data_IF_444019841787
#
_entry.id   IF_444019841787
#
_cell.length_a   1.000
_cell.length_b   1.000
_cell.length_c   1.000
_cell.angle_alpha   90.00
_cell.angle_beta   90.00
_cell.angle_gamma   90.00
#
_symmetry.space_group_name_H-M   'P 1'
#
loop_
_entity.id
_entity.type
_entity.pdbx_description
1 polymer ?
#
# COMPACT_ATOMS: atom_id res chain seq x y z
N UNK A 1 19.27 -8.80 19.59
CA UNK A 1 18.30 -8.86 18.40
C UNK A 1 17.10 -9.06 19.03
N UNK A 2 16.04 -7.69 18.57
CA UNK A 2 14.87 -7.80 19.17
C UNK A 2 13.86 -7.96 17.73
N UNK A 3 13.60 -9.61 17.87
CA UNK A 3 12.65 -10.02 16.59
C UNK A 3 11.26 -8.59 17.07
N UNK A 4 10.89 -8.04 16.22
CA UNK A 4 9.40 -7.66 15.84
C UNK A 4 8.44 -8.47 16.31
N UNK A 5 7.59 -8.31 16.71
CA UNK A 5 6.24 -9.22 16.69
C UNK A 5 5.83 -9.52 15.57
N UNK A 6 5.71 -10.64 15.41
CA UNK A 6 5.05 -10.81 14.02
C UNK A 6 3.90 -10.44 13.73
N UNK A 7 3.27 -9.54 13.18
CA UNK A 7 2.02 -9.49 13.01
C UNK A 7 1.11 -10.46 12.99
N UNK A 8 0.22 -9.43 13.53
CA UNK A 8 -1.32 -10.83 13.41
C UNK A 8 -2.49 -10.79 12.47
N UNK A 9 -2.76 -11.76 11.87
CA UNK A 9 -3.87 -11.90 10.88
C UNK A 9 -5.14 -11.54 11.61
N UNK A 10 -6.17 -10.96 11.09
CA UNK A 10 -6.82 -10.03 11.65
C UNK A 10 -8.18 -10.15 11.27
N UNK A 11 -8.10 -10.31 9.82
CA UNK A 11 -8.91 -10.67 8.32
C UNK A 11 -8.55 -11.84 7.54
N UNK A 12 -9.09 -12.41 7.21
CA UNK A 12 -9.10 -13.47 5.73
C UNK A 12 -9.95 -13.42 4.84
N UNK A 13 -10.18 -13.55 3.59
CA UNK A 13 -10.75 -13.40 2.92
C UNK A 13 -10.35 -14.78 1.91
N UNK A 14 -11.33 -15.93 1.39
CA UNK A 14 -11.11 -17.05 0.53
C UNK A 14 -12.00 -16.45 -0.70
N UNK A 15 -10.91 -16.06 -1.95
CA UNK A 15 -11.46 -15.49 -3.32
C UNK A 15 -11.57 -16.56 -4.45
N UNK A 16 -11.15 -18.00 -3.80
CA UNK A 16 -10.70 -18.92 -4.83
C UNK A 16 -10.78 -18.75 -6.30
N UNK A 17 -9.99 -18.53 -7.12
CA UNK A 17 -8.19 -19.26 -6.32
C UNK A 17 -7.37 -17.94 -5.86
N UNK A 18 -8.15 -16.65 -5.53
CA UNK A 18 -7.54 -15.66 -4.37
C UNK A 18 -7.59 -15.41 -3.66
N UNK A 19 -6.33 -15.23 -2.76
CA UNK A 19 -7.41 -15.33 -1.23
C UNK A 19 -6.03 -13.77 -0.70
N UNK A 20 -6.69 -13.46 0.20
CA UNK A 20 -6.18 -12.17 0.98
C UNK A 20 -6.05 -12.20 2.31
N UNK A 21 -5.85 -11.54 3.14
CA UNK A 21 -5.30 -11.24 4.37
C UNK A 21 -4.72 -10.10 4.99
N UNK A 22 -5.46 -9.78 5.85
CA UNK A 22 -5.25 -7.99 6.15
C UNK A 22 -4.80 -8.37 7.65
N UNK A 23 -3.17 -7.81 8.11
CA UNK A 23 -2.37 -7.78 9.41
C UNK A 23 -2.71 -6.57 10.38
N UNK A 24 -2.58 -6.85 11.57
CA UNK A 24 -2.62 -5.86 12.72
C UNK A 24 -1.88 -4.35 12.23
N UNK A 25 -0.70 -4.33 11.55
CA UNK A 25 0.14 -3.48 11.29
C UNK A 25 -0.27 -2.67 10.01
N UNK A 26 -1.34 -3.00 9.26
CA UNK A 26 -2.02 -2.62 7.62
C UNK A 26 -1.48 -2.99 6.62
N UNK A 27 -0.54 -4.36 6.76
CA UNK A 27 0.27 -5.01 5.59
C UNK A 27 -0.82 -5.68 5.36
N UNK A 28 -1.20 -6.31 3.72
CA UNK A 28 -2.80 -6.77 3.26
C UNK A 28 -1.36 -7.89 2.46
N UNK A 29 -1.78 -9.13 1.74
CA UNK A 29 -1.17 -10.17 1.44
C UNK A 29 -2.07 -10.86 0.67
N UNK A 30 -1.81 -10.86 -0.70
CA UNK A 30 -2.71 -11.63 -1.42
C UNK A 30 -1.89 -12.56 -1.97
N UNK A 31 -2.73 -13.87 -2.48
CA UNK A 31 -1.64 -15.23 -2.96
C UNK A 31 -2.76 -15.94 -3.77
N UNK A 32 -1.96 -16.22 -4.56
CA UNK A 32 -3.15 -16.88 -5.77
C UNK A 32 -2.22 -18.16 -6.08
N UNK A 33 -3.12 -19.46 -5.71
CA UNK A 33 -2.94 -20.84 -6.13
C UNK A 33 -2.77 -21.17 -7.64
N UNK A 34 -3.67 -20.66 -8.14
CA UNK A 34 -3.88 -21.23 -9.79
C UNK A 34 -1.98 -20.68 -10.82
N UNK A 35 -1.26 -19.49 -10.27
CA UNK A 35 -0.48 -18.62 -10.57
C UNK A 35 0.94 -18.51 -9.89
N UNK A 36 1.19 -18.74 -8.73
CA UNK A 36 1.92 -18.84 -7.74
C UNK A 36 2.54 -17.65 -7.26
N UNK A 37 1.66 -16.81 -7.30
CA UNK A 37 1.99 -15.28 -7.14
C UNK A 37 1.67 -14.68 -5.97
N UNK A 38 2.56 -13.98 -5.20
CA UNK A 38 1.95 -13.07 -3.95
C UNK A 38 2.04 -11.76 -4.27
N UNK A 39 1.38 -11.07 -3.84
CA UNK A 39 1.27 -9.70 -3.80
C UNK A 39 1.17 -9.43 -2.33
N UNK A 40 2.07 -8.47 -1.80
CA UNK A 40 1.95 -7.71 -0.72
C UNK A 40 1.97 -6.21 -0.50
N UNK A 41 1.06 -5.57 0.12
CA UNK A 41 1.01 -4.32 0.01
C UNK A 41 1.21 -3.85 1.82
N UNK A 42 1.36 -2.31 1.98
CA UNK A 42 1.56 -2.00 3.27
C UNK A 42 0.64 -0.63 3.05
N UNK A 43 -0.11 -0.74 3.76
CA UNK A 43 -1.61 0.02 3.59
C UNK A 43 -1.62 1.05 4.82
N UNK A 44 -1.33 2.76 4.10
CA UNK A 44 -1.31 3.65 5.56
C UNK A 44 -2.48 3.82 5.09
N UNK A 45 -3.41 4.97 6.70
CA UNK A 45 -4.61 5.17 6.73
C UNK A 45 -4.36 6.56 5.44
N UNK A 46 -5.41 6.95 4.53
CA UNK A 46 -5.44 8.19 3.51
C UNK A 46 -5.29 9.45 4.80
N UNK A 47 -5.47 9.52 5.92
CA UNK A 47 -5.42 10.90 6.56
C UNK A 47 -3.63 10.56 6.90
N UNK A 48 -2.94 9.98 6.47
CA UNK A 48 -1.47 10.04 7.07
C UNK A 48 -0.40 10.22 5.84
N UNK A 49 -1.22 9.46 4.08
CA UNK A 49 -0.58 9.75 2.90
C UNK A 49 -0.81 11.29 2.27
N UNK A 50 -2.50 11.55 2.55
CA UNK A 50 -2.84 12.46 1.70
C UNK A 50 -2.06 13.93 2.05
N UNK A 51 -1.79 14.38 3.15
CA UNK A 51 -0.84 15.51 3.30
C UNK A 51 0.08 15.64 2.48
N UNK A 52 0.74 14.57 2.47
CA UNK A 52 2.36 14.28 1.96
C UNK A 52 1.59 14.61 -0.19
N UNK A 53 0.86 13.50 -0.45
CA UNK A 53 1.13 13.24 -1.49
C UNK A 53 0.12 14.66 -2.21
N UNK A 54 -0.63 15.21 -1.20
CA UNK A 54 -0.96 16.73 -1.76
C UNK A 54 0.03 17.98 -2.04
N UNK A 55 1.28 17.58 -1.40
CA UNK A 55 2.46 18.46 -1.75
C UNK A 55 3.15 18.00 -2.43
N UNK A 56 3.18 17.35 -3.38
CA UNK A 56 4.35 16.17 -4.37
C UNK A 56 3.59 17.06 -5.46
N UNK A 57 2.04 16.77 -5.20
CA UNK A 57 1.22 17.11 -6.90
C UNK A 57 1.23 18.55 -6.69
N UNK A 58 1.40 19.16 -5.44
CA UNK A 58 1.47 20.55 -6.34
C UNK A 58 2.56 21.35 -6.63
N UNK A 59 3.86 20.67 -6.16
CA UNK A 59 4.98 21.09 -6.72
C UNK A 59 5.07 20.05 -7.56
N UNK A 60 4.42 19.73 -8.15
CA UNK A 60 4.78 19.22 -9.93
C UNK A 60 3.88 19.64 -10.57
N UNK A 61 3.04 20.10 -10.02
CA UNK A 61 1.83 21.12 -11.19
C UNK A 61 2.58 22.28 -11.41
N UNK A 62 3.50 22.68 -10.15
CA UNK A 62 4.50 24.53 -9.95
C UNK A 62 5.21 24.26 -11.16
N UNK A 63 6.21 22.91 -11.21
CA UNK A 63 7.22 22.84 -12.05
C UNK A 63 6.95 22.40 -13.11
N UNK A 64 5.62 21.94 -13.96
CA UNK A 64 5.27 21.85 -15.17
C UNK A 64 4.70 23.00 -16.10
N UNK A 65 3.86 23.98 -15.01
CA UNK A 65 3.76 25.11 -15.38
C UNK A 65 4.93 25.82 -15.60
N UNK A 66 5.85 25.99 -15.06
CA UNK A 66 7.40 26.65 -15.54
C UNK A 66 8.08 26.45 -16.45
N UNK A 67 8.06 25.05 -16.62
CA UNK A 67 8.35 24.35 -17.96
C UNK A 67 7.59 25.25 -19.64
N UNK A 68 6.39 25.11 -18.79
CA UNK A 68 5.73 25.61 -19.91
C UNK A 68 5.67 27.47 -20.69
N UNK A 69 6.20 27.80 -19.30
CA UNK A 69 6.41 29.17 -19.87
C UNK A 69 7.99 29.95 -19.95
N UNK A 70 8.68 28.66 -20.54
CA UNK A 70 9.82 28.64 -21.24
C UNK A 70 9.78 28.31 -22.45
#
# INVERSE_FOLDING_TARGET
MSSKPSSSIIHHEDGSPVYSSIRDDGTIIHWCDKCGAIWISKEQPEAKVAPTKRLEIKAFIAELKSKRMK
#
